data_IF_539992011088
#
_entry.id   IF_539992011088
#
_cell.length_a   1.000
_cell.length_b   1.000
_cell.length_c   1.000
_cell.angle_alpha   90.00
_cell.angle_beta   90.00
_cell.angle_gamma   90.00
#
_symmetry.space_group_name_H-M   'P 1'
#
loop_
_entity.id
_entity.type
_entity.pdbx_description
1 polymer ?
#
# COMPACT_ATOMS: atom_id res chain seq x y z
N UNK A 1 -29.14 8.30 79.08
CA UNK A 1 -30.70 8.88 78.40
C UNK A 1 -31.74 10.27 78.51
N UNK A 2 -31.31 11.51 78.06
CA UNK A 2 -30.87 11.32 76.87
C UNK A 2 -31.55 12.91 76.78
N UNK A 3 -30.73 13.70 76.23
CA UNK A 3 -31.37 15.40 75.37
C UNK A 3 -31.29 16.35 76.77
N UNK A 4 -30.54 17.82 76.55
CA UNK A 4 -31.11 18.64 75.57
C UNK A 4 -29.81 19.89 76.34
N UNK A 5 -29.05 19.95 75.15
CA UNK A 5 -28.14 21.63 75.32
C UNK A 5 -28.34 22.45 74.22
N UNK A 6 -29.03 23.98 74.44
CA UNK A 6 -29.28 24.66 73.31
C UNK A 6 -28.12 25.46 72.70
N UNK A 7 -28.07 25.73 71.53
CA UNK A 7 -27.03 26.64 70.31
C UNK A 7 -26.36 27.82 71.66
N UNK A 8 -25.37 27.85 71.93
CA UNK A 8 -24.75 29.26 72.65
C UNK A 8 -24.36 30.28 71.32
N UNK A 9 -24.62 30.96 71.30
CA UNK A 9 -24.36 32.27 70.58
C UNK A 9 -23.24 32.28 69.85
N UNK A 10 -23.48 33.39 69.02
CA UNK A 10 -22.68 34.49 67.83
C UNK A 10 -21.87 34.84 68.56
N UNK A 11 -20.37 35.41 67.86
CA UNK A 11 -19.79 36.42 67.63
C UNK A 11 -18.23 35.76 68.04
N UNK A 12 -17.55 35.75 66.87
CA UNK A 12 -15.65 36.12 66.85
C UNK A 12 -15.68 36.53 65.19
N UNK A 13 -15.99 38.08 65.11
CA UNK A 13 -15.02 38.62 63.89
C UNK A 13 -13.34 38.20 64.04
N UNK A 14 -13.01 37.81 62.84
CA UNK A 14 -11.71 37.90 62.30
C UNK A 14 -11.44 37.92 61.10
N UNK A 15 -10.72 39.34 61.31
CA UNK A 15 -10.52 40.27 59.93
C UNK A 15 -9.28 39.37 59.30
N UNK A 16 -9.45 39.45 58.03
CA UNK A 16 -7.99 38.50 56.89
C UNK A 16 -7.47 40.05 56.75
N UNK A 17 -6.66 40.08 56.75
CA UNK A 17 -5.86 41.15 56.14
C UNK A 17 -5.72 41.08 54.24
N UNK A 18 -6.73 41.65 53.39
CA UNK A 18 -6.37 41.27 52.11
C UNK A 18 -4.95 42.17 51.92
N UNK A 19 -4.15 40.99 51.27
CA UNK A 19 -2.50 41.33 50.47
C UNK A 19 -3.07 41.73 48.98
N UNK A 20 -2.38 43.13 48.70
CA UNK A 20 -2.55 43.65 47.68
C UNK A 20 -1.20 43.89 46.68
N UNK A 21 -1.55 43.06 45.67
CA UNK A 21 0.21 43.17 44.82
C UNK A 21 -0.86 43.71 43.30
N UNK A 22 -0.46 45.20 43.05
CA UNK A 22 -0.89 45.80 42.09
C UNK A 22 -2.18 45.79 41.78
N UNK A 23 -3.02 46.34 42.60
CA UNK A 23 -4.34 46.91 42.74
C UNK A 23 -5.78 46.01 42.15
N UNK A 24 -5.50 44.80 42.56
CA UNK A 24 -6.24 43.76 42.13
C UNK A 24 -6.50 42.50 42.79
N UNK A 25 -7.70 42.43 43.11
CA UNK A 25 -7.96 41.24 44.11
C UNK A 25 -7.65 39.99 43.37
N UNK A 26 -6.72 38.81 44.30
CA UNK A 26 -6.48 37.80 43.80
C UNK A 26 -7.92 36.58 44.32
N UNK A 27 -8.92 36.99 43.25
CA UNK A 27 -10.19 36.11 43.72
C UNK A 27 -10.49 35.54 42.09
N UNK A 28 -10.13 34.44 41.94
CA UNK A 28 -10.81 33.57 41.01
C UNK A 28 -9.83 33.93 39.32
N UNK A 29 -8.81 33.04 39.65
CA UNK A 29 -8.84 32.65 37.80
C UNK A 29 -9.25 31.83 37.38
N UNK A 30 -10.60 32.24 36.76
CA UNK A 30 -11.92 32.06 36.21
C UNK A 30 -11.23 31.02 34.91
N UNK A 31 -10.89 29.68 35.18
CA UNK A 31 -10.87 29.09 33.65
C UNK A 31 -12.26 28.97 33.00
N UNK A 32 -12.63 29.79 33.12
CA UNK A 32 -14.49 29.67 32.28
C UNK A 32 -14.39 30.35 31.10
N UNK A 33 -13.54 30.66 31.08
CA UNK A 33 -13.71 31.81 29.57
C UNK A 33 -12.24 31.66 28.75
N UNK A 34 -12.15 29.99 28.09
CA UNK A 34 -11.34 29.71 27.16
C UNK A 34 -12.16 30.35 25.88
N UNK A 35 -11.67 31.69 25.99
CA UNK A 35 -11.78 32.56 24.82
C UNK A 35 -12.47 31.75 23.26
N UNK A 36 -13.89 32.03 22.89
CA UNK A 36 -13.70 31.29 21.98
C UNK A 36 -13.14 31.34 20.69
N UNK A 37 -12.37 32.02 20.35
CA UNK A 37 -11.49 31.84 19.83
C UNK A 37 -10.42 31.06 19.59
N UNK A 38 -9.70 30.70 20.82
CA UNK A 38 -9.07 29.58 21.42
C UNK A 38 -9.63 28.28 21.33
N UNK A 39 -10.86 27.78 21.50
CA UNK A 39 -11.92 26.52 21.48
C UNK A 39 -11.74 26.25 20.08
N UNK A 40 -12.01 27.67 18.93
CA UNK A 40 -12.50 27.44 17.94
C UNK A 40 -10.78 26.41 16.75
N UNK A 41 -9.58 27.93 17.46
CA UNK A 41 -8.19 27.01 17.39
C UNK A 41 -7.97 25.69 17.25
N UNK A 42 -8.28 25.27 18.72
CA UNK A 42 -8.35 23.54 19.14
C UNK A 42 -9.32 22.40 18.26
N UNK A 43 -10.38 22.92 17.85
CA UNK A 43 -11.39 22.44 17.19
C UNK A 43 -10.92 22.07 15.61
N UNK A 44 -10.54 23.40 15.53
CA UNK A 44 -9.74 23.26 13.61
C UNK A 44 -8.60 22.71 13.91
N UNK A 45 -7.64 22.95 14.58
CA UNK A 45 -6.49 21.77 14.37
C UNK A 45 -6.63 20.47 14.93
N UNK A 46 -7.73 19.85 16.21
CA UNK A 46 -8.24 18.28 16.14
C UNK A 46 -8.71 17.87 14.72
N UNK A 47 -9.64 18.72 14.15
CA UNK A 47 -10.54 18.26 12.62
C UNK A 47 -9.39 18.32 12.00
N UNK A 48 -8.54 19.11 11.93
CA UNK A 48 -7.22 18.86 10.49
C UNK A 48 -6.53 18.07 11.17
N UNK A 49 -6.23 17.07 12.24
CA UNK A 49 -5.51 16.50 12.49
C UNK A 49 -6.05 14.82 12.31
N UNK A 50 -7.25 14.88 12.51
CA UNK A 50 -8.17 13.51 12.36
C UNK A 50 -8.35 13.49 10.51
N UNK A 51 -8.25 14.41 9.92
CA UNK A 51 -8.54 14.17 8.17
C UNK A 51 -6.99 13.85 7.87
N UNK A 52 -6.22 14.92 8.92
CA UNK A 52 -4.61 14.09 8.26
C UNK A 52 -4.29 12.58 8.32
N UNK A 53 -5.22 12.37 9.99
CA UNK A 53 -5.06 10.99 9.90
C UNK A 53 -5.37 9.54 9.30
N UNK A 54 -6.67 10.23 8.37
CA UNK A 54 -7.43 9.72 7.17
C UNK A 54 -6.73 9.38 6.07
N UNK A 55 -5.52 9.87 6.15
CA UNK A 55 -4.58 10.39 5.10
C UNK A 55 -3.62 10.10 4.82
N UNK A 56 -2.85 9.34 5.64
CA UNK A 56 -1.40 9.00 5.72
C UNK A 56 -0.86 7.88 4.80
N UNK A 57 -0.11 8.33 3.58
CA UNK A 57 -0.13 7.55 2.70
C UNK A 57 1.27 6.42 3.05
N UNK A 58 1.07 5.27 3.40
CA UNK A 58 1.99 3.91 3.44
C UNK A 58 2.81 3.83 2.15
N UNK A 59 3.90 3.12 2.49
CA UNK A 59 4.72 3.23 1.12
C UNK A 59 5.43 1.50 1.56
N UNK A 60 4.91 0.13 0.66
CA UNK A 60 5.04 -0.65 0.51
C UNK A 60 5.57 -1.02 -0.23
N UNK A 61 7.10 -2.15 -0.13
CA UNK A 61 7.78 -2.94 -0.72
C UNK A 61 7.86 -4.41 -0.97
N UNK A 62 7.97 -4.72 -1.88
CA UNK A 62 7.97 -6.35 -1.97
C UNK A 62 8.94 -6.48 -2.93
N UNK A 63 9.43 -7.73 -2.77
CA UNK A 63 10.73 -8.91 -3.72
C UNK A 63 9.12 -9.94 -4.24
N UNK A 64 9.55 -10.07 -5.17
CA UNK A 64 8.03 -11.66 -5.55
C UNK A 64 8.91 -12.38 -6.72
N UNK A 65 8.69 -13.38 -6.61
CA UNK A 65 9.65 -14.21 -7.97
C UNK A 65 8.52 -14.81 -8.46
N UNK A 66 8.24 -14.95 -9.81
CA UNK A 66 7.02 -15.48 -10.63
C UNK A 66 8.09 -16.66 -11.25
N UNK A 67 6.90 -18.42 -11.22
CA UNK A 67 7.68 -19.01 -11.45
C UNK A 67 7.12 -19.58 -12.83
N UNK A 68 7.66 -19.11 -14.06
CA UNK A 68 6.81 -19.22 -15.47
C UNK A 68 7.82 -20.70 -16.34
N UNK A 69 6.42 -20.87 -16.88
CA UNK A 69 7.33 -22.32 -17.37
C UNK A 69 5.75 -22.16 -18.54
N UNK A 70 6.59 -22.13 -19.92
CA UNK A 70 6.27 -21.56 -21.31
C UNK A 70 5.83 -22.66 -22.32
N UNK A 71 6.06 -23.73 -21.80
CA UNK A 71 5.50 -25.19 -23.06
C UNK A 71 5.20 -26.35 -21.90
N UNK A 72 4.44 -27.30 -22.38
CA UNK A 72 3.89 -28.37 -21.78
C UNK A 72 3.10 -28.36 -21.52
N UNK A 73 2.29 -29.25 -20.39
CA UNK A 73 1.32 -29.68 -19.56
C UNK A 73 0.88 -28.97 -18.84
N UNK A 74 2.03 -28.32 -18.06
CA UNK A 74 1.83 -27.51 -16.58
C UNK A 74 2.43 -26.07 -17.47
N UNK A 75 1.97 -25.66 -18.62
CA UNK A 75 2.67 -24.65 -19.11
C UNK A 75 1.70 -23.11 -18.62
N UNK A 76 2.46 -22.29 -17.67
CA UNK A 76 1.78 -21.19 -16.91
C UNK A 76 1.32 -19.96 -18.24
N UNK A 77 2.20 -19.81 -19.20
CA UNK A 77 2.50 -18.71 -19.68
C UNK A 77 3.03 -19.31 -21.21
N UNK A 78 1.42 -18.66 -22.48
CA UNK A 78 1.83 -19.07 -23.39
C UNK A 78 1.22 -18.70 -24.40
N UNK A 79 1.19 -18.85 -25.97
CA UNK A 79 0.74 -17.55 -26.61
C UNK A 79 -0.26 -18.10 -27.49
N UNK A 80 -1.38 -17.39 -27.25
CA UNK A 80 -2.80 -17.55 -27.54
C UNK A 80 -3.13 -16.74 -28.88
N UNK A 81 -2.51 -15.89 -29.34
CA UNK A 81 -3.12 -15.04 -30.84
C UNK A 81 -1.19 -14.63 -31.52
N UNK A 82 -1.89 -14.53 -32.70
CA UNK A 82 -0.33 -13.66 -33.53
C UNK A 82 -1.41 -13.86 -34.52
N UNK A 83 -0.01 -13.48 -35.19
CA UNK A 83 0.30 -12.96 -37.22
C UNK A 83 0.19 -14.57 -38.01
N UNK A 84 -1.27 -14.60 -38.80
CA UNK A 84 -1.06 -15.58 -39.64
C UNK A 84 -0.26 -15.99 -40.21
N UNK A 85 0.17 -17.47 -40.28
CA UNK A 85 1.77 -17.83 -41.08
C UNK A 85 3.11 -16.93 -40.66
N UNK A 86 3.12 -16.77 -39.63
CA UNK A 86 4.16 -16.76 -38.60
C UNK A 86 4.24 -17.38 -37.38
N UNK A 87 5.20 -17.66 -37.12
CA UNK A 87 5.42 -18.28 -35.44
C UNK A 87 5.33 -17.15 -34.68
N UNK A 88 4.80 -17.53 -33.30
CA UNK A 88 3.81 -17.11 -32.04
C UNK A 88 5.40 -17.15 -30.89
N UNK A 89 6.17 -16.30 -31.48
CA UNK A 89 7.10 -16.20 -30.34
C UNK A 89 7.39 -14.47 -29.42
N UNK A 90 7.51 -14.83 -28.40
CA UNK A 90 8.11 -13.37 -27.46
C UNK A 90 8.40 -12.11 -28.53
N UNK A 91 9.18 -12.34 -29.28
CA UNK A 91 9.96 -11.32 -30.25
C UNK A 91 8.81 -11.34 -31.64
N UNK A 92 7.95 -12.01 -31.65
CA UNK A 92 7.21 -11.75 -32.54
C UNK A 92 6.06 -10.43 -32.87
N UNK A 93 6.38 -9.64 -33.42
CA UNK A 93 5.61 -8.60 -33.10
C UNK A 93 3.75 -8.87 -33.70
N UNK A 94 3.24 -8.62 -32.43
CA UNK A 94 1.74 -8.94 -32.31
C UNK A 94 1.40 -10.15 -31.96
N UNK A 95 2.42 -11.30 -31.73
CA UNK A 95 2.09 -12.08 -30.72
C UNK A 95 1.72 -11.77 -29.25
N UNK A 96 0.47 -12.54 -28.72
CA UNK A 96 -0.12 -12.40 -27.42
C UNK A 96 -0.12 -13.53 -26.70
N UNK A 97 0.75 -13.06 -25.40
CA UNK A 97 0.62 -14.18 -24.48
C UNK A 97 -0.15 -14.25 -23.30
N UNK A 98 -0.36 -15.23 -22.64
CA UNK A 98 -1.54 -15.04 -21.61
C UNK A 98 -0.57 -15.71 -20.16
N UNK A 99 -1.22 -15.19 -19.01
CA UNK A 99 0.35 -15.89 -18.01
C UNK A 99 -0.58 -15.68 -16.81
N UNK A 100 -0.34 -16.94 -16.06
CA UNK A 100 -1.10 -17.60 -14.80
C UNK A 100 0.29 -17.85 -14.01
N UNK A 101 1.42 -17.03 -13.73
CA UNK A 101 2.51 -17.88 -12.96
C UNK A 101 2.05 -17.74 -11.68
N UNK A 102 2.86 -19.52 -10.85
CA UNK A 102 2.63 -18.89 -9.59
C UNK A 102 3.81 -17.65 -8.57
N UNK A 103 3.58 -17.11 -8.02
CA UNK A 103 3.70 -16.18 -7.03
C UNK A 103 4.53 -16.47 -6.10
N UNK A 104 6.55 -16.31 -5.59
CA UNK A 104 6.51 -16.82 -4.57
C UNK A 104 7.84 -15.63 -3.77
N UNK A 105 7.55 -15.71 -2.41
CA UNK A 105 8.73 -15.17 -1.31
C UNK A 105 10.15 -15.23 -1.74
N UNK A 106 10.61 -16.35 -2.89
CA UNK A 106 12.11 -16.50 -3.02
C UNK A 106 12.37 -17.54 -4.00
N UNK A 107 12.96 -17.19 -4.31
CA UNK A 107 13.61 -18.11 -6.09
C UNK A 107 13.30 -19.29 -6.30
N UNK A 108 13.24 -20.38 -4.91
CA UNK A 108 13.04 -21.58 -5.20
C UNK A 108 11.68 -22.02 -4.97
N UNK A 109 11.42 -22.51 -6.16
CA UNK A 109 9.86 -23.33 -6.26
C UNK A 109 9.08 -23.83 -5.27
N UNK A 110 9.94 -24.53 -3.97
CA UNK A 110 9.73 -24.59 -3.00
C UNK A 110 9.20 -24.00 -1.85
N UNK A 111 9.64 -22.60 -2.15
CA UNK A 111 9.71 -21.36 -0.79
C UNK A 111 8.03 -21.02 -1.16
N UNK A 112 7.62 -20.41 0.10
CA UNK A 112 5.84 -19.88 0.57
C UNK A 112 5.23 -19.02 -0.90
N UNK A 113 4.22 -20.18 -1.52
CA UNK A 113 3.80 -19.36 -2.43
C UNK A 113 2.99 -17.66 -1.55
N UNK A 114 2.61 -16.73 -2.24
CA UNK A 114 1.98 -14.89 -2.38
C UNK A 114 0.61 -15.08 -2.78
N UNK A 115 0.70 -15.91 -3.48
CA UNK A 115 -0.57 -15.46 -4.98
C UNK A 115 -0.21 -16.07 -6.25
N UNK A 116 -0.59 -15.35 -7.47
CA UNK A 116 -0.50 -15.63 -8.51
C UNK A 116 -0.56 -14.12 -9.97
N UNK A 117 0.63 -14.36 -10.34
CA UNK A 117 1.04 -13.30 -11.03
C UNK A 117 -0.13 -13.77 -12.74
N UNK A 118 -1.09 -12.81 -13.27
CA UNK A 118 -2.06 -13.47 -13.80
C UNK A 118 -2.17 -12.25 -15.26
N UNK A 119 -2.21 -12.23 -16.29
CA UNK A 119 -2.49 -11.77 -17.19
C UNK A 119 -2.09 -11.51 -18.92
N UNK A 120 -1.42 -10.74 -19.22
CA UNK A 120 -0.94 -10.85 -20.70
C UNK A 120 -0.08 -10.02 -20.73
N UNK A 121 0.16 -10.42 -22.07
CA UNK A 121 1.95 -10.13 -22.50
C UNK A 121 1.52 -9.39 -23.85
N UNK A 122 2.08 -8.69 -25.13
CA UNK A 122 2.32 -8.36 -26.09
C UNK A 122 3.28 -8.30 -26.87
N UNK A 123 3.96 -8.68 -27.56
CA UNK A 123 4.95 -8.55 -28.32
C UNK A 123 4.90 -7.09 -29.17
N UNK A 124 5.17 -5.72 -28.95
CA UNK A 124 4.47 -5.00 -29.39
C UNK A 124 5.23 -3.67 -29.92
N UNK A 125 6.32 -4.11 -30.35
CA UNK A 125 7.66 -3.33 -30.75
C UNK A 125 7.64 -4.20 -32.29
N UNK A 126 7.55 -3.65 -33.20
CA UNK A 126 7.40 -3.59 -34.94
C UNK A 126 8.86 -4.55 -35.03
N UNK A 127 9.80 -4.50 -34.52
CA UNK A 127 11.42 -5.19 -34.33
C UNK A 127 11.21 -6.43 -33.00
N UNK A 128 10.45 -6.33 -32.10
CA UNK A 128 9.88 -7.33 -31.44
C UNK A 128 11.38 -7.18 -30.07
N UNK A 129 11.40 -6.10 -29.61
CA UNK A 129 11.81 -5.09 -28.50
C UNK A 129 11.48 -5.14 -27.05
N UNK A 130 10.43 -5.26 -27.37
CA UNK A 130 9.10 -4.65 -26.67
C UNK A 130 8.12 -5.41 -26.26
N UNK A 131 7.62 -5.70 -25.16
CA UNK A 131 6.39 -6.12 -24.77
C UNK A 131 5.32 -5.35 -24.18
N UNK A 132 4.60 -4.60 -24.66
CA UNK A 132 3.64 -4.13 -23.47
C UNK A 132 3.08 -5.60 -22.63
N UNK A 133 2.99 -5.05 -21.99
CA UNK A 133 2.74 -5.48 -20.02
C UNK A 133 1.45 -5.50 -19.60
N UNK A 134 0.61 -6.27 -19.00
CA UNK A 134 -0.53 -6.21 -18.33
C UNK A 134 -0.64 -7.16 -17.37
N UNK A 135 -0.49 -6.99 -15.99
CA UNK A 135 -0.32 -7.91 -15.14
C UNK A 135 -1.04 -7.36 -13.75
N UNK A 136 -1.71 -8.40 -13.55
CA UNK A 136 -2.63 -8.50 -12.10
C UNK A 136 -1.34 -9.31 -10.95
N UNK A 137 -1.22 -8.97 -9.85
CA UNK A 137 -0.62 -9.40 -8.98
C UNK A 137 -1.40 -9.54 -8.08
N UNK A 138 -2.19 -11.32 -7.38
CA UNK A 138 -3.13 -11.20 -7.18
C UNK A 138 -2.97 -12.21 -5.82
N UNK A 139 -3.08 -11.82 -4.50
CA UNK A 139 -2.83 -12.25 -3.83
C UNK A 139 -3.46 -13.27 -2.63
N UNK A 140 -3.00 -14.28 -2.46
CA UNK A 140 -3.39 -15.05 -1.47
C UNK A 140 -2.64 -15.52 -0.13
N UNK A 141 -1.69 -14.85 0.33
CA UNK A 141 -1.33 -15.04 1.60
C UNK A 141 -1.90 -14.63 2.56
N UNK A 142 -1.48 -14.81 3.43
CA UNK A 142 -2.39 -14.41 5.06
C UNK A 142 -2.31 -12.39 4.79
N UNK A 143 -0.97 -12.33 4.88
CA UNK A 143 -1.01 -10.56 4.69
C UNK A 143 -1.95 -9.55 3.87
N UNK A 144 -1.82 -10.04 2.45
CA UNK A 144 -2.44 -9.19 1.47
C UNK A 144 -3.95 -9.70 0.74
N UNK A 145 -4.28 -11.09 1.85
CA UNK A 145 -5.14 -12.12 1.02
C UNK A 145 -6.65 -11.36 0.14
N UNK A 146 -6.46 -11.91 -0.66
CA UNK A 146 -8.14 -10.70 -1.82
C UNK A 146 -7.62 -10.07 -2.33
N UNK A 147 -6.54 -8.74 -1.75
CA UNK A 147 -5.79 -7.55 -2.58
C UNK A 147 -5.19 -8.11 -4.01
N UNK A 148 -5.35 -6.76 -4.74
CA UNK A 148 -4.74 -6.81 -6.11
C UNK A 148 -3.49 -5.48 -6.09
N UNK A 149 -2.56 -5.63 -6.97
CA UNK A 149 -1.35 -4.49 -7.30
C UNK A 149 -1.38 -5.06 -9.17
N UNK A 150 -2.19 -3.88 -9.86
CA UNK A 150 -2.30 -3.98 -11.24
C UNK A 150 -1.16 -3.24 -12.01
N UNK A 151 -0.23 -3.59 -12.85
CA UNK A 151 0.94 -3.49 -13.77
C UNK A 151 0.47 -3.19 -15.15
N UNK A 152 1.15 -1.89 -15.74
CA UNK A 152 0.45 -1.69 -16.99
C UNK A 152 1.93 -0.75 -17.28
N UNK A 153 2.82 -1.63 -18.52
CA UNK A 153 3.93 -0.79 -19.25
C UNK A 153 4.47 -1.42 -20.05
N UNK A 154 5.27 -0.50 -20.99
CA UNK A 154 6.45 -1.16 -21.99
C UNK A 154 7.38 -1.54 -21.64
N UNK A 155 7.59 -2.93 -21.53
CA UNK A 155 8.35 -4.11 -21.22
C UNK A 155 9.81 -3.81 -22.28
N UNK A 156 11.02 -3.39 -21.96
CA UNK A 156 12.10 -3.74 -22.81
C UNK A 156 12.34 -5.14 -22.71
N UNK A 157 12.11 -6.32 -23.36
CA UNK A 157 12.43 -7.53 -23.20
C UNK A 157 13.48 -8.10 -23.24
N UNK A 158 14.88 -7.42 -23.90
CA UNK A 158 16.08 -8.14 -23.54
C UNK A 158 17.10 -6.91 -22.49
N UNK A 159 16.63 -5.90 -21.98
CA UNK A 159 16.73 -5.07 -21.07
C UNK A 159 17.16 -5.88 -19.48
N UNK A 160 17.90 -6.20 -19.08
CA UNK A 160 18.67 -6.52 -17.51
C UNK A 160 17.40 -6.36 -16.91
N UNK A 161 17.11 -5.32 -16.23
CA UNK A 161 16.22 -4.78 -15.78
C UNK A 161 14.87 -3.79 -16.46
N UNK A 162 13.71 -4.10 -16.25
CA UNK A 162 12.56 -3.71 -17.30
C UNK A 162 11.62 -2.73 -16.31
N UNK A 163 11.72 -1.80 -16.28
CA UNK A 163 10.64 -0.67 -15.38
C UNK A 163 9.26 -0.52 -16.00
N UNK A 164 8.31 -1.08 -15.15
CA UNK A 164 6.81 -0.58 -15.28
C UNK A 164 6.06 -0.14 -14.17
N UNK A 165 4.96 0.91 -15.24
CA UNK A 165 3.81 1.04 -14.45
C UNK A 165 3.07 0.63 -12.86
N UNK A 166 2.73 0.20 -11.73
CA UNK A 166 1.87 -0.08 -11.26
C UNK A 166 1.01 1.23 -11.25
N UNK A 167 -0.08 1.01 -12.11
CA UNK A 167 -1.24 1.68 -12.64
C UNK A 167 -2.94 1.61 -11.53
N UNK A 168 -2.66 0.99 -10.44
CA UNK A 168 -3.80 0.54 -9.39
C UNK A 168 -3.64 -0.47 -8.32
N UNK A 169 -4.89 -0.84 -7.58
CA UNK A 169 -4.47 -1.85 -6.61
C UNK A 169 -6.01 -2.16 -6.07
N UNK A 170 -6.47 -3.21 -6.05
CA UNK A 170 -7.37 -3.53 -4.84
C UNK A 170 -7.57 -3.88 -3.99
N UNK A 171 -8.45 -3.79 -2.65
CA UNK A 171 -8.02 -4.64 -1.23
C UNK A 171 -7.54 -3.39 -0.65
N UNK A 172 -6.26 -3.86 0.13
CA UNK A 172 -4.89 -2.92 0.76
C UNK A 172 -4.61 -2.36 -0.23
N UNK A 173 -4.40 -2.46 -1.42
CA UNK A 173 -3.90 -1.84 -2.17
C UNK A 173 -4.72 -0.74 -3.11
N UNK A 174 -6.42 -0.65 -2.40
CA UNK A 174 -6.70 0.69 -3.10
C UNK A 174 -5.82 2.11 -3.54
N UNK A 175 -5.85 2.59 -3.99
CA UNK A 175 -5.11 3.71 -5.16
C UNK A 175 -4.01 3.79 -4.89
N UNK A 176 -3.21 2.42 -5.16
CA UNK A 176 -1.93 1.98 -5.14
C UNK A 176 -1.67 2.38 -6.75
N UNK A 177 -0.23 3.45 -6.42
CA UNK A 177 0.59 4.03 -7.59
C UNK A 177 2.02 4.15 -7.28
N UNK A 178 2.95 3.60 -8.23
CA UNK A 178 4.24 3.39 -7.98
C UNK A 178 4.67 2.91 -9.35
N UNK A 179 5.92 2.00 -8.84
CA UNK A 179 6.61 1.23 -10.08
C UNK A 179 6.61 -0.25 -9.74
N UNK A 180 7.11 -1.54 -11.31
CA UNK A 180 7.31 -2.29 -10.87
C UNK A 180 8.64 -2.78 -11.51
N UNK A 181 9.81 -3.45 -11.23
CA UNK A 181 10.89 -4.20 -11.88
C UNK A 181 11.40 -4.82 -12.03
N UNK A 182 11.07 -5.85 -13.36
CA UNK A 182 11.15 -7.53 -13.68
C UNK A 182 12.63 -7.69 -14.67
N UNK A 183 13.10 -8.76 -13.29
CA UNK A 183 14.60 -9.21 -13.99
C UNK A 183 14.53 -10.66 -13.95
N UNK A 184 15.15 -11.10 -15.26
CA UNK A 184 15.05 -12.66 -15.58
C UNK A 184 16.32 -13.02 -14.75
N UNK A 185 15.77 -13.86 -13.65
CA UNK A 185 16.61 -14.09 -12.27
C UNK A 185 17.44 -15.65 -12.73
N UNK A 186 16.51 -16.50 -13.78
CA UNK A 186 16.76 -17.43 -13.54
C UNK A 186 16.19 -18.47 -14.71
N UNK A 187 17.06 -18.83 -16.22
CA UNK A 187 17.08 -19.22 -16.94
C UNK A 187 17.12 -20.72 -17.68
N UNK A 188 16.12 -21.92 -17.42
CA UNK A 188 16.16 -23.12 -18.12
C UNK A 188 15.50 -23.43 -19.21
N UNK A 189 16.08 -23.45 -20.53
CA UNK A 189 15.52 -23.88 -21.96
C UNK A 189 14.88 -24.61 -22.34
N UNK A 190 15.79 -26.02 -21.73
CA UNK A 190 15.56 -27.36 -21.63
C UNK A 190 13.99 -27.95 -21.23
N UNK A 191 14.05 -26.95 -20.14
CA UNK A 191 12.99 -27.54 -19.03
C UNK A 191 12.22 -26.23 -19.18
N UNK A 192 11.74 -25.18 -20.24
CA UNK A 192 11.60 -24.31 -20.35
C UNK A 192 10.60 -23.61 -19.07
N UNK A 193 11.82 -23.41 -18.63
CA UNK A 193 11.36 -23.26 -16.99
C UNK A 193 12.26 -21.41 -16.36
N UNK A 194 11.39 -20.70 -16.52
CA UNK A 194 12.54 -19.32 -15.76
C UNK A 194 11.98 -18.78 -14.43
N UNK A 195 12.91 -17.95 -14.13
CA UNK A 195 12.18 -17.66 -12.99
C UNK A 195 12.45 -15.93 -13.23
N UNK A 196 11.30 -15.22 -13.10
CA UNK A 196 11.55 -13.44 -12.92
C UNK A 196 11.46 -12.94 -11.50
N UNK A 197 12.35 -12.13 -11.41
CA UNK A 197 12.28 -11.23 -10.13
C UNK A 197 11.82 -10.11 -10.21
N UNK A 198 10.44 -9.80 -9.69
CA UNK A 198 9.30 -8.93 -9.78
C UNK A 198 9.98 -7.77 -8.48
N UNK A 199 10.53 -6.91 -8.21
CA UNK A 199 10.37 -5.82 -7.59
C UNK A 199 9.21 -4.99 -7.03
N UNK A 200 8.43 -4.48 -6.20
CA UNK A 200 7.42 -3.83 -6.10
C UNK A 200 7.58 -2.58 -5.36
N UNK A 201 7.60 -1.27 -5.28
CA UNK A 201 6.82 -0.04 -4.61
C UNK A 201 5.70 0.66 -5.05
N UNK A 202 5.16 0.44 -4.02
CA UNK A 202 3.61 1.12 -3.61
C UNK A 202 3.44 1.95 -2.74
N UNK A 203 2.91 3.22 -3.28
CA UNK A 203 1.78 3.94 -2.17
C UNK A 203 0.74 3.59 -2.32
N UNK A 204 -0.08 3.40 -1.17
CA UNK A 204 -1.21 3.31 -0.90
C UNK A 204 -1.61 4.22 0.43
N UNK A 205 -3.07 3.91 0.84
CA UNK A 205 -3.49 4.22 2.14
C UNK A 205 -4.03 2.93 3.32
#
# INVERSE_FOLDING_TARGET
>A
MTLTRLHKAISKASCIPKLYFFGFPISHIDLSMASPLLLLLVFSMSASALLVQASYVKETRMVLYFQDISTGPNATSIPIAGIAGKLWTFTQFGTVYVTDDTMTEGPSPKSAVVGRAQGVSVAAALDGSNALVLVSLVFTNKEYNGSTIEIQGNSKQFESVREVAVVSGTGKFRFARGYATFESYFVDLPSAYSILRCNVTVQHY
#
